data_IF_425199042622
#
_entry.id   IF_425199042622
#
_cell.length_a   1.000
_cell.length_b   1.000
_cell.length_c   1.000
_cell.angle_alpha   90.00
_cell.angle_beta   90.00
_cell.angle_gamma   90.00
#
_symmetry.space_group_name_H-M   'P 1'
#
loop_
_entity.id
_entity.type
_entity.pdbx_description
1 polymer ?
#
# COMPACT_ATOMS: atom_id res chain seq x y z
N UNK A 1 -20.75 4.05 -1.90
CA UNK A 1 -20.07 2.94 -1.70
C UNK A 1 -18.38 3.16 -1.91
N UNK A 2 -18.33 3.60 -2.93
CA UNK A 2 -16.91 3.44 -3.85
C UNK A 2 -16.11 5.12 -2.33
N UNK A 3 -16.44 6.23 -2.74
CA UNK A 3 -15.95 7.58 -1.87
C UNK A 3 -15.48 6.81 -0.26
N UNK A 4 -15.96 6.07 0.52
CA UNK A 4 -15.96 5.23 1.68
C UNK A 4 -15.06 4.38 1.62
N UNK A 5 -15.28 3.31 0.74
CA UNK A 5 -13.88 2.71 0.63
C UNK A 5 -12.33 3.10 0.26
N UNK A 6 -12.56 3.88 -0.41
CA UNK A 6 -11.81 4.92 -0.67
C UNK A 6 -10.84 5.68 0.43
N UNK A 7 -11.98 6.21 1.05
CA UNK A 7 -11.35 6.83 2.83
C UNK A 7 -10.49 5.97 3.11
N UNK A 8 -11.14 4.66 3.33
CA UNK A 8 -11.02 3.70 4.16
C UNK A 8 -9.17 2.96 3.90
N UNK A 9 -9.29 2.64 2.59
CA UNK A 9 -8.02 2.30 2.01
C UNK A 9 -7.31 3.31 2.08
N UNK A 10 -7.33 4.53 1.90
CA UNK A 10 -6.26 5.89 2.19
C UNK A 10 -6.43 5.93 3.63
N UNK A 11 -6.87 6.37 4.45
CA UNK A 11 -6.29 5.70 5.85
C UNK A 11 -5.86 4.77 6.35
N UNK A 12 -6.08 3.22 5.70
CA UNK A 12 -5.07 2.29 5.66
C UNK A 12 -3.73 2.73 5.60
N UNK A 13 -3.35 2.85 4.42
CA UNK A 13 -2.43 3.50 3.47
C UNK A 13 -1.21 4.03 4.44
N UNK A 14 -1.92 5.29 5.17
CA UNK A 14 -1.51 6.38 6.11
C UNK A 14 -0.76 5.42 7.37
N UNK A 15 -1.98 4.59 7.77
CA UNK A 15 -1.49 3.73 8.77
C UNK A 15 -0.55 2.59 9.01
N UNK A 16 -0.28 1.70 7.15
CA UNK A 16 0.66 1.04 6.79
C UNK A 16 2.22 2.15 6.88
N UNK A 17 2.36 3.04 6.10
CA UNK A 17 3.21 4.38 6.35
C UNK A 17 3.99 4.16 8.01
N UNK A 18 2.54 4.93 8.68
CA UNK A 18 3.19 5.07 10.54
C UNK A 18 3.74 4.04 11.13
N UNK A 19 3.06 2.08 10.76
CA UNK A 19 4.02 1.02 11.12
C UNK A 19 5.27 1.15 10.57
N UNK A 20 5.38 1.04 9.39
CA UNK A 20 6.45 1.04 8.50
C UNK A 20 7.71 1.62 8.85
N UNK A 21 7.07 3.32 9.65
CA UNK A 21 8.09 4.21 10.57
C UNK A 21 7.75 3.48 11.73
N UNK A 22 7.39 3.19 12.38
CA UNK A 22 7.44 2.68 13.68
C UNK A 22 7.91 1.50 14.43
N UNK A 23 8.17 0.69 13.09
CA UNK A 23 9.05 -0.74 12.96
C UNK A 23 10.34 -0.74 12.80
N UNK A 24 10.45 0.59 11.96
CA UNK A 24 12.00 0.73 11.13
C UNK A 24 13.02 1.51 12.22
N UNK A 25 12.61 2.18 12.92
CA UNK A 25 13.42 3.01 13.82
C UNK A 25 13.68 2.24 15.29
N UNK A 26 13.12 1.04 15.65
CA UNK A 26 13.50 0.28 16.72
C UNK A 26 14.68 -0.61 16.22
N UNK A 27 14.15 -1.22 14.69
CA UNK A 27 14.91 -2.68 14.33
C UNK A 27 16.30 -2.34 14.59
N UNK A 28 17.24 -3.05 15.31
CA UNK A 28 18.44 -3.48 15.68
C UNK A 28 19.27 -4.11 14.20
N UNK A 29 18.50 -4.68 13.43
CA UNK A 29 18.97 -5.70 12.58
C UNK A 29 18.79 -5.13 10.77
N UNK A 30 19.72 -4.66 10.41
CA UNK A 30 19.48 -4.24 8.90
C UNK A 30 19.17 -5.21 7.99
N UNK A 31 19.04 -6.59 8.37
CA UNK A 31 18.36 -7.20 6.95
C UNK A 31 16.95 -7.51 7.70
N UNK A 32 16.37 -7.66 8.84
CA UNK A 32 14.89 -7.23 9.46
C UNK A 32 14.44 -5.90 8.73
N UNK A 33 14.77 -5.16 8.56
CA UNK A 33 14.97 -3.33 8.50
C UNK A 33 14.43 -3.23 7.34
N UNK A 34 15.38 -3.58 6.38
CA UNK A 34 15.05 -4.34 4.62
C UNK A 34 13.47 -5.02 4.20
N UNK A 35 13.94 -6.14 5.20
CA UNK A 35 12.65 -7.04 4.63
C UNK A 35 11.28 -6.52 5.07
N UNK A 36 10.66 -5.36 6.09
CA UNK A 36 9.87 -4.73 6.68
C UNK A 36 9.52 -3.67 5.86
N UNK A 37 11.26 -3.20 5.36
CA UNK A 37 10.25 -2.08 4.57
C UNK A 37 9.89 -2.78 3.08
N UNK A 38 9.93 -3.92 2.97
CA UNK A 38 10.16 -4.57 1.33
C UNK A 38 8.46 -5.11 1.58
N UNK A 39 8.14 -5.78 2.68
CA UNK A 39 6.86 -6.01 3.37
C UNK A 39 5.53 -5.05 3.21
N UNK A 40 6.11 -4.02 3.94
CA UNK A 40 5.39 -2.38 3.62
C UNK A 40 5.16 -1.80 2.59
N UNK A 41 5.95 -1.81 1.46
CA UNK A 41 5.79 -1.24 0.52
C UNK A 41 4.85 -2.21 -0.69
N UNK A 42 5.55 -3.55 -0.46
CA UNK A 42 4.16 -4.71 -1.28
C UNK A 42 2.50 -4.49 -0.88
N UNK A 43 2.74 -4.06 0.60
CA UNK A 43 1.40 -3.46 1.04
C UNK A 43 0.59 -2.90 0.78
N UNK A 44 1.57 -1.29 0.48
CA UNK A 44 1.14 -0.52 -0.21
C UNK A 44 0.54 -0.23 -1.31
N UNK A 45 1.85 -1.61 -2.45
CA UNK A 45 1.33 -1.61 -3.46
C UNK A 45 0.26 -1.83 -3.80
N UNK A 46 -0.29 -2.93 -3.08
CA UNK A 46 -1.65 -3.77 -3.43
C UNK A 46 -2.64 -2.98 -2.92
N UNK A 47 -2.82 -2.43 -1.90
CA UNK A 47 -3.75 -1.27 -1.46
C UNK A 47 -4.27 -0.21 -2.37
N UNK A 48 -2.73 0.33 -3.18
CA UNK A 48 -2.44 1.29 -4.27
C UNK A 48 -3.48 0.80 -5.87
N UNK A 49 -2.82 -0.35 -5.81
CA UNK A 49 -3.87 -1.28 -6.95
C UNK A 49 -5.11 -1.42 -6.25
N UNK A 50 -5.77 -1.57 -5.57
CA UNK A 50 -7.09 -1.93 -4.79
C UNK A 50 -7.78 -0.73 -5.18
N UNK A 51 -7.32 0.51 -4.83
CA UNK A 51 -7.48 2.45 -4.95
C UNK A 51 -8.03 2.70 -6.22
N UNK A 52 -7.25 1.97 -6.74
CA UNK A 52 -7.30 2.41 -8.41
C UNK A 52 -8.70 1.60 -9.09
N UNK A 53 -8.35 0.75 -8.83
CA UNK A 53 -9.63 -0.75 -8.92
C UNK A 53 -10.62 -0.04 -8.39
N UNK A 54 -10.84 0.59 -7.43
CA UNK A 54 -12.33 0.94 -6.80
C UNK A 54 -12.53 2.08 -7.56
N UNK A 55 -12.08 3.14 -8.85
CA UNK A 55 -12.51 3.92 -9.52
C UNK A 55 -12.75 3.75 -10.74
N UNK A 56 -11.87 2.29 -11.53
CA UNK A 56 -12.13 1.66 -13.03
C UNK A 56 -11.51 0.69 -12.49
N UNK A 57 -12.16 -1.03 -12.48
CA UNK A 57 -11.81 -2.08 -12.93
C UNK A 57 -11.16 -1.94 -14.11
N UNK A 58 -9.63 -1.62 -14.33
CA UNK A 58 -9.02 -2.32 -15.23
C UNK A 58 -9.50 -3.47 -15.97
N UNK A 59 -9.90 -3.81 -17.27
CA UNK A 59 -10.32 -5.23 -17.80
C UNK A 59 -8.94 -6.23 -17.98
N UNK A 60 -7.32 -5.47 -17.79
CA UNK A 60 -6.24 -6.00 -18.30
C UNK A 60 -5.31 -5.55 -17.72
N UNK A 61 -4.17 -5.75 -16.65
CA UNK A 61 -2.87 -5.54 -16.10
C UNK A 61 -1.99 -4.36 -17.17
N UNK A 62 -2.73 -4.69 -18.65
CA UNK A 62 -1.91 -3.66 -19.53
C UNK A 62 -2.64 -2.18 -19.85
N UNK A 63 -4.25 -2.43 -19.61
CA UNK A 63 -5.08 -1.05 -19.22
C UNK A 63 -4.45 -0.14 -18.29
N UNK A 64 -4.04 -1.04 -16.99
CA UNK A 64 -3.61 -0.52 -15.91
C UNK A 64 -2.51 -0.08 -15.64
N UNK A 65 -1.24 -0.32 -16.56
CA UNK A 65 -0.22 0.47 -17.05
C UNK A 65 -0.30 1.43 -17.99
N UNK A 66 -1.72 1.94 -18.55
CA UNK A 66 -1.30 3.45 -19.48
C UNK A 66 -2.29 4.03 -18.82
N UNK A 67 -3.01 3.92 -17.89
CA UNK A 67 -3.76 5.12 -16.99
C UNK A 67 -2.91 5.98 -16.47
#
# INVERSE_FOLDING_TARGET
MAKFKKIVVGSLMVIVWGVMFAMVIPMKSSRGQVVTVLICLILNSILAAYYSCIDRQPTSFREWLKM
#
